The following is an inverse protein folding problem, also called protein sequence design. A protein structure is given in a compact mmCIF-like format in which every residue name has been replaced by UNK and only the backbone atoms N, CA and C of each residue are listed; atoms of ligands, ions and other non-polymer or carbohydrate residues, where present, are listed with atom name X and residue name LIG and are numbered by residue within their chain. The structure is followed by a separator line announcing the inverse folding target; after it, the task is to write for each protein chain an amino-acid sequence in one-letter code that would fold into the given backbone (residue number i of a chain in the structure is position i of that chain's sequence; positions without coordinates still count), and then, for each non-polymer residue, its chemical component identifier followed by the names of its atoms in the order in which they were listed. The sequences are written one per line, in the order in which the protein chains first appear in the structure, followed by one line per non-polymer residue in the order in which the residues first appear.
data_IF_218923016396
#
_entry.id   IF_218923016396
#
_cell.length_a   1.000
_cell.length_b   1.000
_cell.length_c   1.000
_cell.angle_alpha   90.00
_cell.angle_beta   90.00
_cell.angle_gamma   90.00
#
_symmetry.space_group_name_H-M   'P 1'
#
loop_
_entity.id
_entity.type
_entity.pdbx_description
1 polymer ?
#
# COMPACT_ATOMS: atom_id res chain seq x y z
N UNK A 1 47.70 -23.22 -22.01
CA UNK A 1 46.26 -22.21 -21.50
C UNK A 1 45.33 -22.79 -20.85
N UNK A 2 45.22 -23.13 -19.91
CA UNK A 2 43.66 -23.06 -18.93
C UNK A 2 42.53 -22.48 -19.14
N UNK A 3 41.53 -23.28 -20.04
CA UNK A 3 40.27 -22.30 -19.98
C UNK A 3 39.94 -21.97 -18.55
N UNK A 4 39.33 -20.80 -18.82
CA UNK A 4 38.57 -20.70 -16.98
C UNK A 4 37.75 -21.59 -16.25
N UNK A 5 38.01 -22.03 -15.32
CA UNK A 5 37.74 -23.11 -14.38
C UNK A 5 35.99 -23.13 -14.46
N UNK A 6 35.07 -23.92 -15.16
CA UNK A 6 33.77 -23.72 -15.22
C UNK A 6 32.67 -23.65 -14.13
N UNK A 7 33.84 -23.70 -12.66
CA UNK A 7 33.26 -23.41 -11.29
C UNK A 7 32.55 -21.40 -11.32
N UNK A 8 33.72 -20.97 -12.31
CA UNK A 8 33.35 -19.46 -12.34
C UNK A 8 32.16 -19.08 -12.51
N UNK A 9 31.78 -19.31 -13.99
CA UNK A 9 30.91 -18.75 -14.64
C UNK A 9 29.65 -19.69 -13.81
N UNK A 10 29.39 -20.72 -13.53
CA UNK A 10 28.32 -21.40 -12.43
C UNK A 10 27.59 -20.34 -11.52
N UNK A 11 29.26 -20.29 -10.95
CA UNK A 11 28.91 -18.75 -9.44
C UNK A 11 28.36 -17.76 -10.06
N UNK A 12 28.89 -16.78 -10.64
CA UNK A 12 28.29 -15.89 -11.33
C UNK A 12 26.72 -15.79 -11.78
N UNK A 13 26.29 -16.94 -12.44
CA UNK A 13 25.16 -17.48 -13.32
C UNK A 13 24.10 -17.90 -11.72
N UNK A 14 24.32 -18.08 -10.77
CA UNK A 14 24.26 -18.57 -9.66
C UNK A 14 23.66 -17.15 -8.88
N UNK A 15 24.64 -16.11 -8.84
CA UNK A 15 24.54 -15.13 -8.06
C UNK A 15 23.44 -14.31 -8.62
N UNK A 16 23.63 -13.70 -9.92
CA UNK A 16 22.73 -13.26 -10.80
C UNK A 16 21.51 -13.59 -10.44
N UNK A 17 20.74 -14.78 -10.92
CA UNK A 17 20.03 -15.68 -10.29
C UNK A 17 19.47 -15.41 -8.70
N UNK A 18 20.11 -15.40 -8.04
CA UNK A 18 19.36 -14.96 -6.36
C UNK A 18 19.81 -13.37 -6.65
N UNK A 19 20.29 -12.49 -7.04
CA UNK A 19 19.90 -11.00 -7.37
C UNK A 19 18.37 -10.98 -7.70
N UNK A 20 18.16 -11.67 -8.94
CA UNK A 20 16.86 -11.22 -9.64
C UNK A 20 15.49 -11.87 -8.42
N UNK A 21 15.84 -12.84 -8.22
CA UNK A 21 14.99 -12.84 -7.36
C UNK A 21 14.96 -12.12 -5.87
N UNK A 22 15.45 -12.37 -5.41
CA UNK A 22 15.61 -10.74 -4.25
C UNK A 22 14.84 -9.82 -4.86
N UNK A 23 15.47 -9.36 -5.81
CA UNK A 23 14.59 -8.05 -6.43
C UNK A 23 12.48 -8.19 -6.40
N UNK A 24 12.70 -9.49 -7.23
CA UNK A 24 11.07 -9.72 -7.40
C UNK A 24 10.78 -9.69 -6.02
N UNK A 25 11.01 -10.67 -4.99
CA UNK A 25 10.50 -11.01 -4.00
C UNK A 25 10.49 -9.08 -3.31
N UNK A 26 11.25 -8.52 -3.24
CA UNK A 26 11.43 -6.79 -2.40
C UNK A 26 10.22 -5.77 -3.43
N UNK A 27 10.34 -5.96 -4.49
CA UNK A 27 8.80 -5.43 -5.20
C UNK A 27 7.27 -6.13 -4.49
N UNK A 28 7.38 -7.13 -5.04
CA UNK A 28 5.95 -7.60 -4.36
C UNK A 28 5.75 -7.60 -3.06
N UNK A 29 6.80 -7.55 -2.40
CA UNK A 29 6.42 -6.98 -0.81
C UNK A 29 6.37 -5.70 -0.58
N UNK A 30 6.94 -4.88 -1.40
CA UNK A 30 6.87 -3.27 -1.35
C UNK A 30 5.01 -3.37 -2.02
N UNK A 31 4.70 -3.69 -3.15
CA UNK A 31 3.21 -3.96 -3.39
C UNK A 31 2.11 -3.96 -2.45
N UNK A 32 2.33 -5.23 -2.08
CA UNK A 32 1.66 -5.53 -0.47
C UNK A 32 1.54 -4.65 0.58
N UNK A 33 2.45 -4.07 0.86
CA UNK A 33 2.07 -3.17 1.76
C UNK A 33 1.96 -1.41 1.09
N UNK A 34 2.09 -0.90 0.15
CA UNK A 34 0.94 -0.12 -0.41
C UNK A 34 -0.59 -0.52 -0.70
N UNK A 35 -0.89 -1.29 -0.06
CA UNK A 35 -2.60 -1.80 0.12
C UNK A 35 -2.70 -1.66 1.32
N UNK A 36 -1.71 -1.82 2.74
CA UNK A 36 -2.41 -1.16 3.88
C UNK A 36 -1.50 -0.71 4.06
N UNK A 37 -2.08 0.36 5.54
CA UNK A 37 -1.56 1.59 5.98
C UNK A 37 -1.79 1.18 7.87
N UNK A 38 -0.81 1.86 8.46
CA UNK A 38 -1.00 1.67 9.89
C UNK A 38 -1.32 3.49 10.63
N UNK A 39 -2.16 3.65 11.26
CA UNK A 39 -2.33 5.10 11.63
C UNK A 39 -2.81 4.64 13.25
N UNK A 40 -2.66 5.97 13.51
CA UNK A 40 -2.53 6.05 14.88
C UNK A 40 -3.82 6.45 15.48
N UNK A 41 -4.42 6.39 16.34
CA UNK A 41 -5.80 6.79 16.66
C UNK A 41 -5.94 7.59 17.28
N UNK A 42 -6.76 9.01 16.80
CA UNK A 42 -6.69 10.48 17.21
C UNK A 42 -7.29 10.21 18.62
N UNK A 43 -6.44 10.65 19.81
CA UNK A 43 -6.72 10.86 21.04
C UNK A 43 -7.95 11.01 22.04
N UNK A 44 -8.73 12.15 20.86
CA UNK A 44 -10.04 12.95 21.33
C UNK A 44 -11.33 12.03 20.78
N UNK A 45 -10.74 11.57 19.90
CA UNK A 45 -12.17 10.81 19.22
C UNK A 45 -12.14 9.25 19.34
N UNK A 46 -11.21 8.69 19.30
CA UNK A 46 -10.64 7.18 19.47
C UNK A 46 -10.69 6.91 18.22
N UNK A 47 -10.81 7.43 17.34
CA UNK A 47 -10.72 7.17 15.79
C UNK A 47 -10.25 7.33 15.10
N UNK A 48 -9.45 6.72 13.80
CA UNK A 48 -8.61 7.49 12.81
C UNK A 48 -9.56 8.06 12.02
N UNK A 49 -9.14 9.38 12.06
CA UNK A 49 -9.79 10.32 11.15
C UNK A 49 -9.89 10.62 9.59
N UNK A 50 -10.69 10.73 8.77
CA UNK A 50 -11.08 10.54 8.13
C UNK A 50 -10.22 11.50 6.62
N UNK A 51 -9.84 12.58 7.48
CA UNK A 51 -8.63 13.43 7.02
C UNK A 51 -7.17 12.87 6.93
N UNK A 52 -7.14 11.74 7.77
CA UNK A 52 -5.68 11.04 7.92
C UNK A 52 -6.21 10.01 7.03
N UNK A 53 -7.36 9.46 6.59
CA UNK A 53 -7.50 8.03 5.73
C UNK A 53 -6.98 8.73 4.21
N UNK A 54 -7.61 9.93 3.93
CA UNK A 54 -7.92 10.09 2.53
C UNK A 54 -6.28 10.98 2.44
N UNK A 55 -5.68 11.37 3.38
CA UNK A 55 -3.98 11.69 3.28
C UNK A 55 -3.30 10.63 2.89
N UNK A 56 -3.44 9.63 3.48
CA UNK A 56 -3.03 8.04 3.33
C UNK A 56 -2.97 7.39 1.87
N UNK A 57 -4.25 7.81 1.56
CA UNK A 57 -4.83 7.04 0.20
C UNK A 57 -4.23 7.63 -0.66
N UNK A 58 -3.97 9.00 -0.58
CA UNK A 58 -3.65 9.97 -1.76
C UNK A 58 -2.48 9.60 -2.06
N UNK A 59 -1.34 9.41 -0.94
CA UNK A 59 0.01 9.24 -0.81
C UNK A 59 0.06 7.70 -1.94
N UNK A 60 -0.82 6.50 -1.42
CA UNK A 60 -0.67 5.22 -1.69
C UNK A 60 -0.90 5.28 -3.19
N UNK A 61 -1.55 6.29 -3.76
CA UNK A 61 -2.55 6.43 -4.96
C UNK A 61 -1.82 7.10 -5.70
N UNK A 62 -0.66 8.05 -5.65
CA UNK A 62 0.51 8.72 -6.33
C UNK A 62 1.82 7.75 -6.93
N UNK A 63 1.32 7.37 -8.03
CA UNK A 63 2.43 6.32 -8.90
C UNK A 63 3.98 7.30 -9.02
N UNK A 64 5.05 6.83 -9.20
CA UNK A 64 6.36 7.68 -9.44
C UNK A 64 6.42 8.28 -10.79
N UNK A 65 5.58 7.78 -11.78
CA UNK A 65 5.87 8.75 -13.03
C UNK A 65 4.04 8.89 -13.51
N UNK A 66 3.08 9.40 -12.42
CA UNK A 66 1.78 9.53 -12.42
C UNK A 66 0.92 10.61 -11.55
N UNK A 67 0.49 11.44 -11.89
CA UNK A 67 0.21 12.36 -10.52
C UNK A 67 -0.82 11.48 -10.15
N UNK A 68 -0.83 11.87 -8.36
CA UNK A 68 -2.03 10.79 -7.92
C UNK A 68 -3.53 11.85 -8.47
N UNK A 69 -3.96 11.36 -6.96
CA UNK A 69 -5.62 12.10 -7.41
C UNK A 69 -5.77 13.61 -6.85
N UNK A 70 -6.44 14.32 -7.39
CA UNK A 70 -6.46 15.36 -7.37
C UNK A 70 -6.69 15.88 -5.63
N UNK A 71 -7.65 15.04 -5.33
CA UNK A 71 -8.85 15.10 -3.55
C UNK A 71 -9.25 13.56 -3.62
N UNK A 72 -9.08 13.29 -2.02
CA UNK A 72 -9.65 11.98 -1.56
C UNK A 72 -10.53 12.42 -0.63
N UNK A 73 -12.11 11.62 -0.60
CA UNK A 73 -12.65 12.06 0.44
C UNK A 73 -13.53 10.96 0.78
N UNK A 74 -13.48 10.42 2.20
CA UNK A 74 -14.03 9.38 2.68
C UNK A 74 -15.12 9.82 3.63
N UNK A 75 -16.20 8.86 3.99
CA UNK A 75 -17.68 8.91 4.36
C UNK A 75 -17.56 9.15 5.46
N UNK A 76 -16.20 8.44 6.44
CA UNK A 76 -16.52 8.81 7.85
C UNK A 76 -14.98 8.45 8.49
N UNK A 77 -14.61 8.50 10.00
CA UNK A 77 -13.48 7.99 10.55
C UNK A 77 -13.58 6.47 10.52
N UNK A 78 -12.82 5.91 10.79
CA UNK A 78 -12.47 4.10 11.25
C UNK A 78 -12.20 4.61 12.77
N UNK A 79 -12.99 3.27 13.30
CA UNK A 79 -13.15 3.11 14.73
C UNK A 79 -12.01 2.03 14.60
N UNK A 80 -11.18 2.16 16.15
CA UNK A 80 -10.45 0.72 16.16
C UNK A 80 -11.22 -0.75 16.51
N UNK A 81 -11.80 -0.92 15.69
CA UNK A 81 -12.39 -2.01 15.97
C UNK A 81 -12.76 -3.02 14.32
N UNK A 82 -12.16 -4.27 14.17
CA UNK A 82 -11.55 -4.99 12.99
C UNK A 82 -12.93 -5.09 12.38
N UNK A 83 -12.64 -4.99 11.16
CA UNK A 83 -13.47 -5.40 10.11
C UNK A 83 -14.35 -4.16 10.35
N UNK A 84 -14.28 -2.68 10.41
CA UNK A 84 -14.87 -1.75 10.48
C UNK A 84 -14.63 -0.88 9.10
N UNK A 85 -15.58 -0.54 8.51
CA UNK A 85 -15.08 0.38 6.92
C UNK A 85 -15.75 1.54 6.72
N UNK A 86 -15.04 1.81 6.05
CA UNK A 86 -15.60 3.44 5.36
C UNK A 86 -15.27 3.47 3.70
N UNK A 87 -16.05 4.18 3.09
CA UNK A 87 -16.02 4.23 1.63
C UNK A 87 -15.37 5.65 1.37
N UNK A 88 -14.17 5.80 0.15
CA UNK A 88 -13.79 6.52 0.03
C UNK A 88 -13.72 7.09 -1.13
N UNK A 89 -13.52 8.29 -1.88
CA UNK A 89 -13.78 8.52 -3.54
C UNK A 89 -12.34 9.27 -4.18
N UNK A 90 -11.33 8.74 -5.04
CA UNK A 90 -10.63 9.38 -5.62
C UNK A 90 -10.96 9.93 -6.52
N UNK A 91 -10.47 11.77 -6.90
CA UNK A 91 -10.69 12.12 -7.93
C UNK A 91 -9.58 12.30 -8.71
N UNK A 92 -9.20 11.98 -10.29
CA UNK A 92 -7.84 12.52 -10.55
C UNK A 92 -8.49 13.32 -11.47
N UNK A 93 -7.72 13.74 -12.23
CA UNK A 93 -7.70 14.74 -13.38
C UNK A 93 -8.33 13.91 -14.42
N UNK A 94 -9.00 14.40 -15.23
CA UNK A 94 -9.90 14.62 -16.24
C UNK A 94 -11.35 13.63 -15.88
N UNK A 95 -11.69 14.18 -14.69
CA UNK A 95 -13.33 14.02 -14.29
C UNK A 95 -13.53 12.08 -14.15
N UNK A 96 -12.08 11.27 -13.86
CA UNK A 96 -12.06 10.05 -13.45
C UNK A 96 -12.03 9.95 -12.16
N UNK A 97 -13.48 9.32 -11.67
CA UNK A 97 -13.46 8.76 -10.02
C UNK A 97 -12.83 7.57 -9.69
N UNK A 98 -12.37 7.12 -8.67
CA UNK A 98 -12.18 5.21 -7.87
C UNK A 98 -13.06 6.02 -6.77
N UNK A 99 -13.87 5.15 -6.32
CA UNK A 99 -14.50 4.33 -5.14
C UNK A 99 -13.87 3.30 -4.48
N UNK A 100 -13.27 3.75 -3.85
CA UNK A 100 -12.60 2.54 -3.07
C UNK A 100 -13.10 2.12 -1.15
N UNK A 101 -13.30 1.12 -0.63
CA UNK A 101 -13.42 0.49 0.73
C UNK A 101 -11.97 0.82 1.72
N UNK A 102 -12.30 1.18 2.11
CA UNK A 102 -11.12 0.74 3.52
C UNK A 102 -11.52 -0.38 4.91
N UNK A 103 -11.20 -0.84 5.10
CA UNK A 103 -11.47 -2.00 6.15
C UNK A 103 -10.04 -2.37 7.51
N UNK A 104 -10.74 -2.10 8.40
CA UNK A 104 -9.94 -2.58 9.37
C UNK A 104 -9.37 -3.93 9.38
N UNK A 105 -7.91 -4.06 9.06
CA UNK A 105 -7.70 -5.75 9.35
C UNK A 105 -7.40 -5.86 10.69
N UNK A 106 -6.39 -5.13 11.52
CA UNK A 106 -5.77 -5.36 12.45
C UNK A 106 -5.59 -3.67 13.37
N UNK A 107 -6.32 -4.12 14.62
CA UNK A 107 -6.12 -3.20 15.93
C UNK A 107 -4.79 -3.39 17.19
N UNK A 108 -4.19 -2.86 17.07
CA UNK A 108 -2.82 -3.26 18.29
C UNK A 108 -2.72 -1.86 19.33
N UNK A 109 -3.45 -1.66 20.48
CA UNK A 109 -3.38 -0.47 20.85
C UNK A 109 -4.09 0.30 20.48
N UNK A 110 -3.14 1.53 20.40
CA UNK A 110 -3.65 2.52 19.28
C UNK A 110 -3.27 2.87 17.80
N UNK A 111 -2.98 2.10 17.70
CA UNK A 111 -2.43 1.54 16.07
C UNK A 111 -3.43 0.37 14.85
N UNK A 112 -3.78 1.09 14.67
CA UNK A 112 -5.05 0.42 13.43
C UNK A 112 -4.62 -0.04 11.64
N UNK A 113 -4.38 -0.78 12.00
CA UNK A 113 -4.00 -1.33 10.16
C UNK A 113 -5.17 -1.63 9.71
N UNK A 114 -4.87 -0.77 8.24
CA UNK A 114 -6.83 -0.86 7.76
C UNK A 114 -5.75 -1.30 6.01
N UNK A 115 -6.72 -1.47 5.13
CA UNK A 115 -6.44 -2.40 3.94
C UNK A 115 -7.83 -1.80 2.77
N UNK A 116 -6.73 -1.04 1.54
CA UNK A 116 -8.23 -0.88 0.62
C UNK A 116 -8.43 -1.77 -0.50
N UNK A 117 -9.58 -1.14 -0.56
CA UNK A 117 -10.33 -2.32 -1.38
C UNK A 117 -11.30 -1.51 -2.88
N UNK A 118 -10.95 -1.75 -3.91
CA UNK A 118 -11.46 -1.20 -4.99
C UNK A 118 -13.19 -1.95 -5.04
N UNK A 119 -13.60 -1.13 -4.64
CA UNK A 119 -15.69 -1.43 -4.82
C UNK A 119 -15.72 -2.01 -6.39
N UNK A 120 -16.39 -3.36 -6.08
CA UNK A 120 -16.69 -3.70 -7.44
C UNK A 120 -17.62 -2.81 -8.13
N UNK A 121 -18.04 -2.17 -9.42
CA UNK A 121 -19.06 -1.53 -10.35
C UNK A 121 -20.40 -1.97 -10.11
#
# INVERSE_FOLDING_TARGET
MSAPPPRHRALVLGLLTALVAAGVLALAAVRLRDREATSEVDGGTHTVLRTEIARTLSGQLTLPFRNGPDAVHCSGDLRPVRNDEVHCTAHFPIGLERRLTVEVTHVRRNLVTYRRHALPR
#
